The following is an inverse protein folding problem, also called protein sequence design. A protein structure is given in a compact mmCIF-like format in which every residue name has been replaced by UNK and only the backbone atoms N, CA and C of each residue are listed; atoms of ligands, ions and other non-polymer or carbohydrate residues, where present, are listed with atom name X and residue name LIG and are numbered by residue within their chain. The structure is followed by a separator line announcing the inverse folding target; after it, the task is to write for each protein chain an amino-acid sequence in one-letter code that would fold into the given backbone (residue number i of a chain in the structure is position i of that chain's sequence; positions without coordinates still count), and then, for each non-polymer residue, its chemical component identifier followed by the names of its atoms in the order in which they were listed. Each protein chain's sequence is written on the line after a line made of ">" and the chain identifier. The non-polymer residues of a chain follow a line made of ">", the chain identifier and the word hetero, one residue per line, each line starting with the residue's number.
data_IF_256247567101
#
_entry.id   IF_256247567101
#
_cell.length_a   1.000
_cell.length_b   1.000
_cell.length_c   1.000
_cell.angle_alpha   90.00
_cell.angle_beta   90.00
_cell.angle_gamma   90.00
#
_symmetry.space_group_name_H-M   'P 1'
#
loop_
_entity.id
_entity.type
_entity.pdbx_description
1 polymer ?
#
# COMPACT_ATOMS: atom_id res chain seq x y z
N UNK A 1 36.91 0.93 -30.75
CA UNK A 1 35.14 0.15 -30.57
C UNK A 1 34.50 0.47 -31.92
N UNK A 2 34.03 1.61 -31.85
CA UNK A 2 33.29 2.35 -32.47
C UNK A 2 33.17 1.86 -34.42
N UNK A 3 35.02 2.34 -34.57
CA UNK A 3 35.07 1.91 -36.48
C UNK A 3 35.13 0.44 -36.42
N UNK A 4 35.01 -0.76 -35.65
CA UNK A 4 34.72 -2.16 -36.13
C UNK A 4 33.21 -2.06 -35.77
N UNK A 5 32.39 -2.11 -34.99
CA UNK A 5 31.46 -2.29 -34.56
C UNK A 5 30.37 -1.21 -35.00
N UNK A 6 30.35 -0.45 -36.17
CA UNK A 6 29.36 0.92 -36.29
C UNK A 6 28.91 1.43 -35.21
N UNK A 7 29.22 0.95 -33.88
CA UNK A 7 28.08 1.80 -33.17
C UNK A 7 29.44 2.28 -31.71
N UNK A 8 28.94 3.24 -31.21
CA UNK A 8 30.16 3.31 -29.63
C UNK A 8 29.87 2.79 -28.54
N UNK A 9 31.07 2.42 -28.24
CA UNK A 9 30.83 1.21 -27.04
C UNK A 9 30.72 0.05 -27.87
N UNK A 10 30.27 -0.38 -29.00
CA UNK A 10 29.45 -1.70 -29.21
C UNK A 10 30.63 -2.89 -29.35
N UNK A 11 31.71 -2.81 -28.64
CA UNK A 11 32.39 -3.80 -28.21
C UNK A 11 32.27 -4.26 -26.46
N UNK A 12 31.98 -2.97 -26.05
CA UNK A 12 31.77 -3.27 -24.25
C UNK A 12 30.39 -3.97 -24.19
N UNK A 13 29.40 -3.33 -24.08
CA UNK A 13 27.96 -4.06 -24.39
C UNK A 13 27.83 -5.45 -24.82
N UNK A 14 28.78 -5.64 -26.17
CA UNK A 14 28.58 -7.49 -26.80
C UNK A 14 29.57 -8.13 -25.83
N UNK A 15 30.16 -7.98 -24.60
CA UNK A 15 31.31 -8.53 -24.02
C UNK A 15 30.41 -8.74 -22.32
N UNK A 16 29.61 -8.20 -22.47
CA UNK A 16 28.35 -7.99 -20.84
C UNK A 16 28.91 -6.81 -20.02
N UNK A 17 29.70 -6.07 -20.57
CA UNK A 17 30.42 -4.74 -19.72
C UNK A 17 29.00 -4.01 -19.35
N UNK A 18 28.85 -3.48 -18.43
CA UNK A 18 27.51 -2.08 -18.23
C UNK A 18 27.40 -0.90 -19.20
N UNK A 19 26.61 -0.20 -19.51
CA UNK A 19 26.45 1.07 -20.39
C UNK A 19 27.39 1.81 -19.57
N UNK A 20 28.12 2.02 -18.45
CA UNK A 20 28.99 2.95 -18.04
C UNK A 20 30.14 2.52 -17.75
N UNK A 21 30.88 1.39 -18.30
CA UNK A 21 32.08 0.68 -18.15
C UNK A 21 33.20 0.99 -18.63
N UNK A 22 32.80 2.54 -19.28
CA UNK A 22 34.29 3.12 -20.11
C UNK A 22 34.04 4.68 -20.35
N UNK A 23 34.41 5.71 -19.64
CA UNK A 23 35.00 6.70 -19.19
C UNK A 23 33.74 7.69 -19.01
N UNK A 24 33.65 8.50 -17.86
CA UNK A 24 32.75 9.58 -17.58
C UNK A 24 34.03 10.50 -18.56
N UNK A 25 33.21 11.19 -19.68
CA UNK A 25 34.22 12.52 -20.36
C UNK A 25 34.67 13.66 -18.91
N UNK A 26 35.52 13.52 -19.01
CA UNK A 26 36.26 14.34 -18.29
C UNK A 26 35.78 16.18 -18.16
N UNK A 27 34.92 15.95 -19.33
CA UNK A 27 34.31 17.76 -19.12
C UNK A 27 32.84 17.93 -18.28
N UNK A 28 32.41 16.67 -18.09
CA UNK A 28 31.13 16.63 -17.31
C UNK A 28 31.10 15.28 -16.10
N UNK A 29 30.82 16.00 -15.01
CA UNK A 29 31.29 15.59 -13.75
C UNK A 29 30.03 14.13 -13.25
N UNK A 30 28.79 14.23 -14.28
CA UNK A 30 28.20 13.32 -14.43
C UNK A 30 26.96 13.48 -15.85
N UNK A 31 26.65 11.93 -16.30
CA UNK A 31 25.60 12.28 -17.55
C UNK A 31 24.58 11.66 -16.96
N UNK A 32 23.52 12.06 -16.89
CA UNK A 32 22.29 11.46 -16.67
C UNK A 32 21.66 11.22 -17.80
N UNK A 33 21.02 9.41 -18.12
CA UNK A 33 20.45 9.14 -19.29
C UNK A 33 19.33 8.89 -19.14
N UNK A 34 18.16 9.95 -19.90
CA UNK A 34 16.59 10.10 -19.92
C UNK A 34 16.30 8.88 -20.84
N UNK A 35 15.42 8.02 -20.42
CA UNK A 35 15.41 6.93 -20.86
C UNK A 35 13.48 6.86 -20.55
N UNK A 36 12.71 5.81 -21.11
CA UNK A 36 11.54 5.50 -20.85
C UNK A 36 11.59 3.91 -20.32
N UNK A 37 12.62 3.57 -19.77
CA UNK A 37 12.62 2.05 -19.05
C UNK A 37 11.82 1.29 -18.61
N UNK A 38 10.72 2.36 -17.81
CA UNK A 38 9.64 1.18 -17.17
C UNK A 38 8.39 0.42 -17.74
N UNK A 39 8.28 -0.54 -17.20
CA UNK A 39 7.18 -1.03 -17.05
C UNK A 39 6.17 -1.14 -16.42
N UNK A 40 4.62 -1.05 -17.20
CA UNK A 40 3.44 -1.21 -15.85
C UNK A 40 2.45 -2.44 -16.08
N UNK A 41 1.97 -3.23 -15.19
CA UNK A 41 0.58 -3.92 -16.09
C UNK A 41 -0.41 -4.14 -14.70
N UNK A 42 -1.95 -3.51 -15.50
CA UNK A 42 -3.25 -3.99 -14.46
C UNK A 42 -4.01 -5.05 -14.73
N UNK A 43 -4.28 -5.52 -14.19
CA UNK A 43 -5.32 -6.55 -13.84
C UNK A 43 -6.35 -6.35 -13.26
N UNK A 44 -7.66 -6.58 -13.57
CA UNK A 44 -9.03 -5.99 -12.79
C UNK A 44 -9.87 -7.38 -13.15
N UNK A 45 -11.25 -7.09 -11.71
CA UNK A 45 -12.65 -7.29 -12.09
C UNK A 45 -13.40 -6.90 -11.36
N UNK A 46 -14.48 -6.53 -12.08
CA UNK A 46 -14.99 -5.01 -11.92
C UNK A 46 -16.68 -6.09 -12.17
N UNK A 47 -17.01 -6.08 -10.27
CA UNK A 47 -18.61 -6.56 -10.10
C UNK A 47 -19.89 -5.48 -9.76
N UNK A 48 -20.65 -5.44 -10.42
CA UNK A 48 -21.60 -4.41 -9.95
C UNK A 48 -22.89 -5.21 -9.92
N UNK A 49 -23.77 -5.00 -9.06
CA UNK A 49 -24.89 -5.36 -8.47
C UNK A 49 -25.78 -4.62 -8.39
N UNK A 50 -27.03 -4.20 -8.76
CA UNK A 50 -28.26 -3.42 -8.94
C UNK A 50 -29.37 -3.97 -8.11
N UNK A 51 -30.13 -4.30 -6.81
CA UNK A 51 -30.92 -4.49 -6.46
C UNK A 51 -32.24 -3.13 -6.57
N UNK A 52 -32.85 -3.22 -7.22
CA UNK A 52 -33.86 -2.07 -7.70
C UNK A 52 -34.76 -2.35 -6.94
N UNK A 53 -35.66 -1.14 -5.75
CA UNK A 53 -36.78 -1.12 -5.27
C UNK A 53 -37.81 -2.49 -5.17
N UNK A 54 -37.54 -3.51 -3.87
CA UNK A 54 -38.56 -4.06 -3.67
C UNK A 54 -38.83 -4.58 -2.35
N UNK A 55 -40.07 -4.92 -1.79
CA UNK A 55 -40.23 -5.04 -0.36
C UNK A 55 -39.38 -3.82 0.22
N UNK A 56 -39.73 -2.13 0.29
CA UNK A 56 -39.11 -1.35 0.27
C UNK A 56 -37.32 -1.42 0.70
N UNK A 57 -36.73 -2.77 0.15
CA UNK A 57 -35.06 -2.16 -0.17
C UNK A 57 -34.38 -2.76 -1.73
N UNK A 58 -33.66 -1.15 -1.55
CA UNK A 58 -33.19 -0.91 -2.39
C UNK A 58 -31.51 -1.39 -2.34
N UNK A 59 -30.05 -1.22 -3.19
CA UNK A 59 -29.12 -1.23 -3.08
C UNK A 59 -28.43 -1.28 -3.93
N UNK A 60 -27.32 -0.42 -4.25
CA UNK A 60 -26.50 -0.27 -5.61
C UNK A 60 -24.99 -1.29 -4.95
N UNK A 61 -24.24 -1.79 -5.69
CA UNK A 61 -23.13 -2.77 -4.83
C UNK A 61 -22.30 -2.93 -6.01
N UNK A 62 -20.83 -2.47 -6.11
CA UNK A 62 -19.95 -2.08 -6.65
C UNK A 62 -18.52 -2.91 -6.19
N UNK A 63 -17.84 -4.05 -6.83
CA UNK A 63 -16.72 -4.38 -6.29
C UNK A 63 -15.52 -4.55 -7.30
N UNK A 64 -14.43 -4.40 -7.29
CA UNK A 64 -13.12 -4.18 -7.80
C UNK A 64 -12.25 -4.94 -6.69
N UNK A 65 -11.40 -6.61 -7.87
CA UNK A 65 -10.77 -6.79 -7.62
C UNK A 65 -9.45 -6.30 -8.95
N UNK A 66 -8.33 -5.83 -7.98
CA UNK A 66 -7.27 -5.19 -9.36
C UNK A 66 -5.88 -6.14 -8.81
N UNK A 67 -4.75 -5.77 -9.49
CA UNK A 67 -3.35 -6.17 -9.49
C UNK A 67 -2.91 -5.35 -10.17
N UNK A 68 -2.36 -4.10 -9.64
CA UNK A 68 -0.89 -3.44 -10.41
C UNK A 68 0.12 -3.52 -10.48
N UNK A 69 0.83 -3.56 -11.26
CA UNK A 69 2.37 -4.32 -10.80
C UNK A 69 3.19 -3.13 -11.66
N UNK A 70 4.58 -2.77 -11.74
CA UNK A 70 5.11 -2.28 -12.16
C UNK A 70 6.73 -2.06 -11.52
N UNK A 71 7.08 -1.24 -11.79
CA UNK A 71 8.44 -0.56 -11.41
C UNK A 71 8.42 0.67 -10.71
N UNK A 72 7.58 1.67 -10.97
CA UNK A 72 7.25 2.96 -10.70
C UNK A 72 6.17 3.65 -10.37
N UNK A 73 5.74 4.30 -9.49
CA UNK A 73 3.96 4.91 -9.32
C UNK A 73 3.96 5.82 -9.70
N UNK A 74 4.75 6.45 -10.74
CA UNK A 74 4.13 7.42 -11.36
C UNK A 74 5.73 8.17 -12.04
N UNK A 75 5.81 9.91 -12.52
CA UNK A 75 7.07 9.87 -13.40
C UNK A 75 8.27 10.45 -12.50
N UNK A 76 9.28 10.14 -13.02
CA UNK A 76 10.25 10.09 -11.98
C UNK A 76 11.93 9.64 -12.30
N UNK A 77 12.65 10.13 -12.16
CA UNK A 77 13.86 9.03 -12.24
C UNK A 77 13.93 7.97 -11.35
N UNK A 78 13.69 6.70 -12.38
CA UNK A 78 13.82 5.07 -11.64
C UNK A 78 15.06 5.07 -11.17
N UNK A 79 15.32 5.14 -10.11
CA UNK A 79 16.40 3.71 -9.44
C UNK A 79 16.32 2.39 -8.92
N UNK A 80 16.74 1.95 -9.98
CA UNK A 80 16.78 0.26 -9.42
C UNK A 80 17.93 -0.20 -8.58
N UNK A 81 17.17 -1.24 -8.55
CA UNK A 81 18.56 -1.66 -7.31
C UNK A 81 19.75 -2.96 -7.69
N UNK A 82 19.37 -3.03 -9.01
CA UNK A 82 20.34 -3.33 -10.02
C UNK A 82 20.23 -2.96 -10.96
N UNK A 83 20.76 -2.06 -11.87
CA UNK A 83 21.05 -1.04 -13.33
C UNK A 83 20.82 -2.24 -13.83
N UNK A 84 21.48 -3.18 -13.70
CA UNK A 84 21.69 -4.76 -15.14
C UNK A 84 20.48 -5.11 -14.86
N UNK A 85 19.56 -5.25 -14.01
CA UNK A 85 18.48 -6.19 -13.82
C UNK A 85 17.04 -5.28 -13.45
N UNK A 86 16.47 -4.62 -14.11
CA UNK A 86 15.41 -3.95 -13.69
C UNK A 86 14.29 -4.55 -13.42
N UNK A 87 13.91 -6.05 -13.80
CA UNK A 87 13.04 -7.10 -13.61
C UNK A 87 12.85 -7.01 -11.98
N UNK A 88 13.95 -7.15 -11.03
CA UNK A 88 13.81 -7.15 -9.84
C UNK A 88 12.60 -6.22 -9.06
N UNK A 89 12.85 -4.88 -10.05
CA UNK A 89 12.11 -3.71 -9.37
C UNK A 89 10.64 -4.21 -9.99
N UNK A 90 10.26 -4.68 -10.52
CA UNK A 90 8.76 -4.61 -10.96
C UNK A 90 7.76 -5.89 -9.62
N UNK A 91 7.04 -4.60 -9.07
CA UNK A 91 6.24 -4.97 -7.72
C UNK A 91 4.78 -4.44 -7.51
N UNK A 92 4.44 -4.97 -6.58
CA UNK A 92 3.12 -3.70 -6.12
C UNK A 92 3.32 -2.38 -6.27
N UNK A 93 2.43 -1.82 -6.91
CA UNK A 93 2.38 -0.19 -7.20
C UNK A 93 1.89 0.02 -5.77
N UNK A 94 2.35 1.53 -5.52
CA UNK A 94 2.13 2.24 -3.83
C UNK A 94 0.40 2.57 -4.21
N UNK A 95 -0.29 2.58 -5.14
CA UNK A 95 -1.58 2.74 -5.62
C UNK A 95 -2.31 1.38 -5.55
N UNK A 96 -2.01 0.47 -5.87
CA UNK A 96 -2.42 -1.14 -5.63
C UNK A 96 -3.68 -1.24 -4.71
N UNK A 97 -4.77 -1.39 -4.81
CA UNK A 97 -5.75 -1.77 -4.32
C UNK A 97 -6.19 -2.86 -4.40
N UNK A 98 -5.58 -4.12 -3.59
CA UNK A 98 -6.10 -5.90 -4.11
C UNK A 98 -7.63 -6.08 -4.41
N UNK A 99 -8.74 -5.13 -3.03
CA UNK A 99 -9.64 -5.15 -2.73
C UNK A 99 -10.64 -4.46 -2.66
N UNK A 100 -11.46 -3.47 -3.93
CA UNK A 100 -12.30 -2.34 -3.23
C UNK A 100 -14.05 -2.55 -3.47
N UNK A 101 -14.69 -2.25 -2.15
CA UNK A 101 -15.94 -2.83 -2.03
C UNK A 101 -16.79 -1.58 -1.42
N UNK A 102 -17.77 -1.43 -2.60
CA UNK A 102 -18.80 -0.07 -2.36
C UNK A 102 -20.07 -0.81 -2.26
N UNK A 103 -21.02 -0.48 -1.47
CA UNK A 103 -22.61 -0.70 -1.10
C UNK A 103 -22.84 0.48 -0.49
N UNK A 104 -24.22 0.89 -1.14
CA UNK A 104 -25.01 1.98 -0.85
C UNK A 104 -26.52 1.35 -0.99
N UNK A 105 -27.18 1.00 -0.04
CA UNK A 105 -28.64 0.75 0.13
C UNK A 105 -29.53 1.63 1.25
N UNK A 106 -31.08 1.42 0.86
CA UNK A 106 -31.88 2.20 1.49
C UNK A 106 -32.74 0.86 1.73
N UNK A 107 -33.60 0.98 3.58
CA UNK A 107 -34.95 0.29 3.48
C UNK A 107 -35.40 0.87 4.17
N UNK A 108 -36.63 0.82 3.53
CA UNK A 108 -37.97 1.30 4.49
C UNK A 108 -38.37 0.38 5.43
N UNK A 109 -38.78 0.84 6.62
CA UNK A 109 -38.96 -0.49 7.87
C UNK A 109 -39.96 -0.77 7.08
N UNK A 110 -40.48 -2.25 7.95
CA UNK A 110 -41.98 -2.72 7.82
C UNK A 110 -42.85 -2.67 8.68
N UNK A 111 -42.78 -1.17 9.52
CA UNK A 111 -43.85 -0.82 10.52
C UNK A 111 -45.15 0.00 9.83
N UNK A 112 -46.08 0.25 10.25
CA UNK A 112 -47.14 0.46 10.01
C UNK A 112 -48.26 0.45 9.18
N UNK A 113 -49.07 1.31 8.60
CA UNK A 113 -50.72 0.96 7.80
C UNK A 113 -50.15 0.15 6.79
N UNK A 114 -50.60 -1.34 6.62
CA UNK A 114 -50.50 -1.91 5.43
C UNK A 114 -49.35 -2.78 5.01
N UNK A 115 -47.90 -2.50 6.38
CA UNK A 115 -46.92 -3.20 6.32
C UNK A 115 -46.48 -4.38 7.59
N UNK A 116 -45.75 -5.08 7.23
CA UNK A 116 -45.31 -6.49 7.69
C UNK A 116 -45.85 -6.50 9.62
N UNK A 117 -45.32 -5.33 10.20
CA UNK A 117 -45.11 -4.86 11.60
C UNK A 117 -46.27 -4.09 12.29
N UNK A 118 -46.93 -3.92 13.23
CA UNK A 118 -48.07 -2.64 13.63
C UNK A 118 -48.71 -2.21 12.39
N UNK A 119 -49.35 -3.02 11.62
CA UNK A 119 -49.96 -2.91 10.66
C UNK A 119 -51.25 -2.35 11.67
N UNK A 120 -51.81 -2.68 12.67
CA UNK A 120 -53.16 -2.49 13.43
C UNK A 120 -53.02 -1.49 14.45
N UNK A 121 -51.58 -0.73 14.60
CA UNK A 121 -51.36 0.53 15.63
C UNK A 121 -52.10 1.32 15.44
N UNK A 122 -52.52 1.77 16.75
CA UNK A 122 -54.14 2.71 16.67
C UNK A 122 -53.55 4.33 16.95
N UNK A 123 -54.28 4.79 16.52
CA UNK A 123 -53.98 6.45 16.48
C UNK A 123 -52.66 7.08 16.28
N UNK A 124 -52.53 7.96 17.63
CA UNK A 124 -50.78 8.67 17.06
C UNK A 124 -49.59 7.63 17.25
N UNK A 125 -49.99 6.39 17.57
CA UNK A 125 -48.31 5.67 17.31
C UNK A 125 -48.57 5.08 16.28
N UNK A 126 -49.69 4.91 15.41
CA UNK A 126 -49.48 4.88 14.02
C UNK A 126 -49.01 6.09 12.91
N UNK A 127 -48.85 7.03 13.57
CA UNK A 127 -47.89 8.01 12.71
C UNK A 127 -46.71 8.01 13.20
N UNK A 128 -46.53 7.53 14.11
CA UNK A 128 -45.13 7.75 15.09
C UNK A 128 -44.47 6.52 14.21
N UNK A 129 -44.79 5.33 13.96
CA UNK A 129 -44.19 4.04 13.62
C UNK A 129 -43.91 4.07 12.00
N UNK A 130 -44.81 4.40 11.12
CA UNK A 130 -45.04 4.41 9.65
C UNK A 130 -44.00 5.39 8.84
N UNK A 131 -43.20 5.11 7.23
CA UNK A 131 -42.61 5.84 6.84
C UNK A 131 -41.29 5.82 6.97
N UNK A 132 -40.41 4.99 8.08
CA UNK A 132 -39.19 4.91 8.23
C UNK A 132 -38.23 4.68 7.05
N UNK A 133 -36.89 5.15 6.71
CA UNK A 133 -36.24 4.63 6.34
C UNK A 133 -35.19 5.01 7.14
N UNK A 134 -34.01 3.48 6.75
CA UNK A 134 -32.90 3.71 6.71
C UNK A 134 -32.28 3.18 5.82
N UNK A 135 -30.81 4.10 5.62
CA UNK A 135 -29.98 4.13 4.38
C UNK A 135 -28.26 3.98 4.79
N UNK A 136 -27.55 3.47 4.55
CA UNK A 136 -26.20 3.20 4.85
C UNK A 136 -25.08 2.90 3.44
N UNK A 137 -23.93 3.49 3.86
CA UNK A 137 -23.07 3.63 2.74
C UNK A 137 -21.99 2.57 3.17
N UNK A 138 -21.70 1.67 2.69
CA UNK A 138 -20.30 1.32 3.41
C UNK A 138 -19.26 0.90 1.87
N UNK A 139 -17.85 1.05 2.96
CA UNK A 139 -17.01 1.16 1.93
C UNK A 139 -15.85 0.64 2.91
N UNK A 140 -15.50 -0.55 1.98
CA UNK A 140 -14.45 -0.69 2.16
C UNK A 140 -13.11 -1.35 1.68
N UNK A 141 -11.69 -0.65 1.49
CA UNK A 141 -10.48 -1.34 0.63
C UNK A 141 -9.65 -1.83 1.61
N UNK A 142 -9.07 -2.54 0.50
CA UNK A 142 -7.74 -3.46 1.13
C UNK A 142 -6.92 -2.49 1.19
N UNK A 143 -5.23 -2.50 2.10
CA UNK A 143 -3.83 -1.46 2.28
C UNK A 143 -3.11 -1.43 1.10
N UNK A 144 -2.63 -0.14 1.25
CA UNK A 144 -1.18 -0.05 0.15
C UNK A 144 -0.48 -0.91 0.50
N UNK A 145 -0.01 -1.57 -0.78
CA UNK A 145 1.14 -2.15 0.21
C UNK A 145 2.55 -1.60 0.45
N UNK A 146 3.42 -1.71 1.16
CA UNK A 146 4.19 -1.33 1.93
C UNK A 146 5.74 -2.34 1.81
N UNK A 147 6.72 -1.29 1.59
CA UNK A 147 8.16 -1.64 1.54
C UNK A 147 9.34 -1.66 2.41
N UNK A 148 9.97 -2.79 3.40
CA UNK A 148 10.56 -2.59 3.78
C UNK A 148 12.05 -2.55 3.66
N UNK A 149 12.32 -1.38 3.90
CA UNK A 149 13.95 -0.81 3.39
C UNK A 149 15.18 -1.25 4.38
N UNK A 150 16.41 -1.74 3.54
CA UNK A 150 17.31 -1.86 4.56
C UNK A 150 18.66 -0.88 3.92
N UNK A 151 19.38 0.35 5.41
CA UNK A 151 20.16 1.17 5.21
C UNK A 151 21.55 1.22 4.29
N UNK A 152 21.72 0.04 3.73
CA UNK A 152 23.26 -0.33 3.20
C UNK A 152 23.25 -0.98 1.82
N UNK A 153 22.41 -0.11 1.38
CA UNK A 153 22.76 -0.29 -0.45
C UNK A 153 23.99 1.16 -0.90
N UNK A 154 25.12 -0.17 -0.75
CA UNK A 154 25.99 0.98 -1.18
C UNK A 154 26.17 0.12 -2.41
N UNK A 155 25.26 0.15 -3.62
CA UNK A 155 25.43 0.20 -5.02
C UNK A 155 26.43 1.59 -5.28
N UNK A 156 27.45 1.13 -5.02
CA UNK A 156 28.50 2.24 -5.42
C UNK A 156 28.33 3.06 -6.49
N UNK A 157 27.63 4.45 -7.02
CA UNK A 157 27.78 5.01 -8.02
C UNK A 157 28.41 5.95 -8.12
N UNK A 158 29.95 5.39 -8.58
CA UNK A 158 30.59 6.70 -9.03
C UNK A 158 30.51 7.26 -10.38
N UNK A 159 29.35 8.68 -9.58
CA UNK A 159 29.47 9.10 -10.60
C UNK A 159 31.10 10.19 -11.08
N UNK A 160 31.68 10.23 -10.04
CA UNK A 160 33.15 10.45 -10.07
C UNK A 160 34.39 9.93 -10.27
N UNK A 161 35.35 9.42 -11.31
CA UNK A 161 36.43 8.95 -10.65
C UNK A 161 36.77 9.40 -9.65
N UNK A 162 37.05 8.63 -8.05
CA UNK A 162 38.55 9.33 -7.34
C UNK A 162 36.85 9.61 -6.31
N UNK A 163 35.30 9.65 -6.62
CA UNK A 163 34.18 10.20 -5.26
C UNK A 163 33.30 9.24 -5.16
N UNK A 164 33.26 8.31 -4.02
CA UNK A 164 32.45 7.24 -3.69
C UNK A 164 31.05 8.27 -3.13
N UNK A 165 30.17 8.31 -4.17
CA UNK A 165 28.61 8.67 -3.62
C UNK A 165 27.99 7.33 -4.06
N UNK A 166 27.82 7.60 -1.91
CA UNK A 166 26.79 6.37 -1.44
C UNK A 166 25.38 6.84 -2.09
N UNK A 167 25.09 6.42 -3.07
CA UNK A 167 23.40 6.54 -3.68
C UNK A 167 22.76 5.69 -2.95
N UNK A 168 22.33 6.09 -1.88
CA UNK A 168 21.21 4.91 -1.12
C UNK A 168 20.14 5.14 -1.64
N UNK A 169 20.81 3.68 -2.62
CA UNK A 169 19.05 3.06 -3.31
C UNK A 169 18.46 2.32 -2.40
N UNK A 170 17.12 2.35 -2.18
CA UNK A 170 16.14 1.98 -1.18
C UNK A 170 16.29 0.23 -1.25
N UNK A 171 17.43 -0.26 -0.69
CA UNK A 171 17.21 -2.15 -1.23
C UNK A 171 16.32 -2.62 -0.33
N UNK A 172 16.09 -3.68 -0.11
CA UNK A 172 15.34 -4.54 0.48
C UNK A 172 16.38 -4.98 1.87
N UNK A 173 15.37 -5.60 2.84
CA UNK A 173 16.42 -6.48 3.78
C UNK A 173 15.99 -8.05 3.48
N UNK A 174 17.61 -8.73 3.73
CA UNK A 174 17.25 -10.20 3.63
C UNK A 174 16.18 -10.77 4.69
N UNK A 175 15.44 -11.76 4.08
CA UNK A 175 14.14 -12.59 4.72
C UNK A 175 15.33 -13.71 5.44
N UNK A 176 15.54 -14.13 6.86
CA UNK A 176 16.22 -15.13 7.55
C UNK A 176 15.22 -15.91 8.09
N UNK A 177 13.87 -15.68 8.25
CA UNK A 177 13.05 -16.45 8.85
C UNK A 177 11.22 -16.13 8.48
N UNK A 178 10.41 -16.51 9.13
CA UNK A 178 8.64 -16.48 8.76
C UNK A 178 7.98 -14.77 8.66
N UNK A 179 8.20 -14.04 7.53
CA UNK A 179 7.95 -12.79 7.32
C UNK A 179 6.88 -12.80 6.18
N UNK A 180 5.76 -13.11 6.58
CA UNK A 180 4.35 -13.03 5.85
C UNK A 180 3.77 -12.06 5.49
N UNK A 181 3.13 -12.03 4.36
CA UNK A 181 2.64 -10.30 3.79
C UNK A 181 1.74 -9.71 4.72
N UNK A 182 0.96 -10.61 5.37
CA UNK A 182 0.15 -10.46 6.70
C UNK A 182 -0.11 -10.17 7.74
N UNK A 183 1.43 -9.76 7.73
CA UNK A 183 2.46 -9.52 9.57
C UNK A 183 2.10 -8.21 9.80
N UNK A 184 1.20 -7.31 9.38
CA UNK A 184 1.05 -5.73 9.87
C UNK A 184 -0.17 -6.27 10.47
N UNK A 185 -0.54 -5.66 11.70
CA UNK A 185 -1.79 -5.28 12.46
C UNK A 185 -1.80 -4.10 13.15
N UNK A 186 -2.80 -3.14 13.01
CA UNK A 186 -2.73 -2.23 13.71
C UNK A 186 -2.69 -2.71 15.22
N UNK A 187 -1.97 -2.43 16.15
CA UNK A 187 -1.92 -2.53 17.62
C UNK A 187 -2.04 -1.39 18.50
N UNK A 188 -3.00 -1.01 18.94
CA UNK A 188 -3.20 0.42 19.94
C UNK A 188 -2.36 0.50 21.34
N UNK A 189 -2.26 1.26 21.58
CA UNK A 189 -1.44 1.57 22.58
C UNK A 189 -1.74 3.00 23.40
N UNK A 190 -1.15 2.79 24.56
CA UNK A 190 -1.34 4.32 25.15
C UNK A 190 -0.41 5.67 24.97
N UNK A 191 0.55 5.12 24.41
CA UNK A 191 1.34 6.46 23.38
C UNK A 191 0.78 6.91 21.54
N UNK A 192 0.17 5.29 21.08
CA UNK A 192 0.00 5.46 19.54
C UNK A 192 -0.01 4.64 19.18
N UNK A 193 -0.25 3.54 17.99
CA UNK A 193 -0.83 2.51 17.06
C UNK A 193 0.78 2.31 16.88
N UNK A 194 0.94 0.78 16.96
CA UNK A 194 2.65 0.22 15.93
C UNK A 194 1.65 -0.86 15.39
N UNK A 195 2.45 -1.09 13.87
CA UNK A 195 2.05 -2.03 12.39
C UNK A 195 2.56 -3.21 12.61
N UNK A 196 3.89 -2.87 13.18
CA UNK A 196 4.76 -4.43 13.15
C UNK A 196 4.91 -4.83 15.01
N UNK A 197 3.37 -5.49 15.31
CA UNK A 197 3.78 -5.71 16.69
C UNK A 197 4.44 -7.17 17.19
N UNK A 198 5.03 -7.69 17.82
CA UNK A 198 5.93 -9.07 18.40
C UNK A 198 7.13 -8.91 17.63
N UNK A 199 7.73 -7.85 16.80
CA UNK A 199 9.15 -7.85 16.36
C UNK A 199 10.21 -6.48 17.06
N UNK A 200 10.77 -7.14 17.38
CA UNK A 200 12.01 -6.24 18.16
C UNK A 200 12.88 -5.69 17.31
N UNK A 201 13.58 -4.02 17.04
CA UNK A 201 14.61 -4.12 16.25
C UNK A 201 15.93 -4.31 17.31
N UNK A 202 16.93 -5.59 16.84
CA UNK A 202 18.13 -5.82 17.30
C UNK A 202 19.61 -5.31 16.61
N UNK A 203 20.49 -5.09 17.42
CA UNK A 203 21.75 -4.81 16.74
C UNK A 203 21.74 -5.83 15.36
N UNK A 204 22.21 -5.57 14.54
CA UNK A 204 22.46 -6.12 13.39
C UNK A 204 23.67 -7.13 13.30
N UNK A 205 23.67 -7.84 12.88
CA UNK A 205 24.11 -9.41 13.11
C UNK A 205 25.75 -9.16 12.28
N UNK A 206 25.75 -8.32 11.53
CA UNK A 206 26.76 -7.72 10.40
C UNK A 206 27.82 -7.03 11.51
N UNK A 207 27.82 -6.58 12.57
CA UNK A 207 28.15 -5.64 13.35
C UNK A 207 29.85 -6.96 13.40
N UNK A 208 29.75 -8.43 13.63
CA UNK A 208 30.71 -9.08 14.00
C UNK A 208 32.32 -9.29 13.16
N UNK A 209 31.26 -8.46 12.08
CA UNK A 209 32.40 -8.34 10.73
C UNK A 209 33.16 -6.86 10.57
N UNK A 210 33.12 -6.09 11.84
CA UNK A 210 33.28 -4.67 11.75
C UNK A 210 34.02 -4.44 12.71
N UNK A 211 35.68 -4.34 12.04
CA UNK A 211 37.02 -3.93 13.04
C UNK A 211 36.89 -3.19 14.02
N UNK A 212 37.30 -3.56 15.24
CA UNK A 212 37.74 -2.34 16.48
C UNK A 212 38.53 -0.84 16.02
N UNK A 213 39.35 -1.39 15.24
CA UNK A 213 40.26 0.06 15.35
C UNK A 213 39.03 1.40 14.39
N UNK A 214 39.68 2.41 14.57
CA UNK A 214 39.01 4.01 14.88
C UNK A 214 38.13 3.87 15.03
N UNK A 215 37.33 3.63 16.37
CA UNK A 215 35.98 2.94 17.19
C UNK A 215 34.81 3.02 15.94
N UNK A 216 35.40 2.55 15.03
CA UNK A 216 34.49 1.74 13.66
C UNK A 216 32.88 1.24 14.11
N UNK A 217 33.73 0.47 15.17
CA UNK A 217 32.93 -0.83 15.89
C UNK A 217 31.58 -0.52 16.92
N UNK A 218 32.44 0.70 17.32
CA UNK A 218 31.45 1.61 18.41
C UNK A 218 29.97 2.73 17.37
N UNK A 219 30.62 2.82 16.31
CA UNK A 219 30.07 3.47 15.34
C UNK A 219 28.65 2.93 14.66
N UNK A 220 28.71 1.56 14.91
CA UNK A 220 28.00 0.84 14.06
C UNK A 220 26.20 0.99 14.68
N UNK A 221 25.59 1.55 13.98
CA UNK A 221 23.74 1.39 14.24
C UNK A 221 23.25 1.03 13.31
N UNK A 222 23.83 0.04 12.46
CA UNK A 222 22.80 -0.70 11.52
C UNK A 222 21.54 -1.85 12.77
N UNK A 223 20.56 -1.99 12.26
CA UNK A 223 19.48 -2.49 12.97
C UNK A 223 18.85 -3.79 12.39
N UNK A 224 18.63 -4.80 12.76
CA UNK A 224 18.19 -6.10 12.32
C UNK A 224 16.39 -6.32 13.59
N UNK A 225 15.75 -7.13 12.20
CA UNK A 225 14.30 -7.34 13.19
C UNK A 225 14.25 -8.63 13.91
N UNK A 226 14.08 -8.91 15.05
CA UNK A 226 14.12 -10.33 15.44
C UNK A 226 12.58 -10.71 16.23
N UNK A 227 12.30 -12.43 15.97
CA UNK A 227 10.66 -12.37 16.45
C UNK A 227 10.99 -11.90 18.32
N UNK A 228 9.82 -12.71 18.45
CA UNK A 228 9.80 -12.72 20.38
C UNK A 228 10.70 -13.46 21.03
N UNK A 229 11.17 -14.39 20.04
CA UNK A 229 12.39 -15.84 20.58
C UNK A 229 14.01 -14.94 20.51
N UNK A 230 13.48 -14.02 20.12
CA UNK A 230 14.93 -13.53 19.27
C UNK A 230 15.63 -14.01 18.17
N UNK A 231 15.21 -14.70 17.12
CA UNK A 231 15.67 -15.66 16.48
C UNK A 231 15.73 -13.77 14.84
N UNK A 232 16.81 -13.88 14.39
CA UNK A 232 16.82 -12.70 12.99
C UNK A 232 15.99 -12.93 12.06
N UNK A 233 14.69 -12.26 11.79
CA UNK A 233 13.71 -12.44 10.59
C UNK A 233 14.32 -11.53 9.28
N UNK A 234 14.63 -10.20 9.68
CA UNK A 234 15.01 -9.32 8.38
C UNK A 234 16.59 -8.96 9.07
N UNK A 235 17.46 -8.88 8.18
CA UNK A 235 19.00 -8.39 8.45
C UNK A 235 19.33 -7.41 7.04
N UNK A 236 19.87 -6.64 7.70
CA UNK A 236 20.75 -5.77 6.18
C UNK A 236 21.62 -6.50 5.66
N UNK A 237 21.18 -6.43 3.75
CA UNK A 237 22.20 -7.61 3.37
C UNK A 237 23.62 -6.91 3.31
N UNK A 238 24.45 -8.04 2.75
CA UNK A 238 26.32 -7.54 2.91
C UNK A 238 26.44 -6.56 1.79
N UNK A 239 27.38 -5.41 2.34
CA UNK A 239 27.41 -4.90 0.80
C UNK A 239 27.92 -5.77 -0.22
N UNK A 240 27.51 -4.46 -1.43
CA UNK A 240 27.28 -5.31 -2.96
C UNK A 240 26.04 -6.28 -3.36
N UNK A 241 25.57 -6.67 -1.99
CA UNK A 241 24.40 -7.48 -2.46
C UNK A 241 23.19 -7.08 -2.05
N UNK A 242 21.56 -7.24 -3.00
CA UNK A 242 20.58 -7.06 -3.12
C UNK A 242 20.06 -8.08 -2.21
N UNK A 243 19.08 -7.29 -1.24
CA UNK A 243 18.27 -8.34 -0.20
C UNK A 243 17.45 -9.09 -1.06
N UNK A 244 17.10 -10.13 -0.34
CA UNK A 244 16.06 -11.09 -0.69
C UNK A 244 13.99 -10.92 -0.16
N UNK A 245 14.06 -9.87 0.47
CA UNK A 245 12.45 -9.55 0.47
C UNK A 245 12.57 -8.56 -0.65
N UNK A 246 11.15 -8.85 -0.78
CA UNK A 246 10.20 -8.15 -2.07
C UNK A 246 10.23 -7.05 -2.25
N UNK A 247 10.15 -5.98 -3.12
CA UNK A 247 9.46 -4.39 -2.49
C UNK A 247 8.27 -4.95 -2.50
N UNK A 248 7.27 -3.80 -1.43
CA UNK A 248 5.94 -3.76 -2.00
C UNK A 248 5.53 -5.19 -1.20
N UNK A 249 6.09 -5.84 -0.55
CA UNK A 249 6.10 -7.40 0.04
C UNK A 249 4.46 -7.50 1.06
N UNK A 250 4.73 -6.48 2.24
CA UNK A 250 3.92 -6.52 3.16
C UNK A 250 1.94 -5.33 2.82
N UNK A 251 1.22 -5.97 3.08
CA UNK A 251 0.07 -5.43 2.97
C UNK A 251 -0.30 -4.41 3.76
N UNK A 252 -0.46 -3.34 3.64
CA UNK A 252 -0.72 -1.95 4.55
C UNK A 252 -2.34 -2.14 5.32
N UNK A 253 -2.57 -1.01 6.15
CA UNK A 253 -4.04 -1.68 6.69
C UNK A 253 -5.07 -0.88 5.96
N UNK A 254 -5.98 -2.16 5.96
CA UNK A 254 -6.94 -1.62 5.59
C UNK A 254 -7.88 -0.81 5.32
N UNK A 255 -8.37 0.11 4.93
CA UNK A 255 -9.60 1.41 5.09
C UNK A 255 -10.99 0.56 5.45
N UNK A 256 -12.03 0.75 6.41
CA UNK A 256 -13.41 0.29 6.60
C UNK A 256 -14.21 1.47 6.72
N UNK A 257 -15.05 2.36 6.28
CA UNK A 257 -16.17 3.00 6.86
C UNK A 257 -17.69 2.55 6.38
N UNK A 258 -18.23 2.98 7.44
CA UNK A 258 -19.75 2.65 8.16
C UNK A 258 -20.53 4.05 7.89
N UNK A 259 -21.26 4.36 6.90
CA UNK A 259 -22.35 6.02 7.19
C UNK A 259 -23.98 5.52 7.42
N UNK A 260 -24.28 6.07 8.21
CA UNK A 260 -25.85 5.74 7.97
C UNK A 260 -26.80 7.15 8.51
N UNK A 261 -27.82 7.07 7.78
CA UNK A 261 -28.66 7.95 7.84
C UNK A 261 -30.45 7.25 8.07
N UNK A 262 -30.67 7.78 9.15
CA UNK A 262 -31.94 7.69 9.16
C UNK A 262 -33.28 8.79 9.10
N UNK A 263 -34.02 8.21 8.14
CA UNK A 263 -35.30 9.32 8.07
C UNK A 263 -36.52 9.09 8.49
N UNK A 264 -36.87 10.01 8.86
CA UNK A 264 -38.43 9.91 9.62
C UNK A 264 -39.49 11.13 8.92
N UNK A 265 -40.40 10.23 8.23
CA UNK A 265 -41.76 11.12 7.63
C UNK A 265 -42.83 10.80 8.16
N UNK A 266 -43.63 11.95 8.82
CA UNK A 266 -44.79 12.02 9.33
C UNK A 266 -45.57 13.42 8.35
N UNK A 267 -47.13 12.79 8.28
CA UNK A 267 -47.75 13.43 7.06
C UNK A 267 -48.52 14.23 8.82
N UNK A 268 -48.65 15.32 8.76
CA UNK A 268 -49.28 16.21 9.36
C UNK A 268 -50.82 16.26 8.82
N UNK A 269 -51.02 16.89 7.21
CA UNK A 269 -52.55 17.21 6.85
C UNK A 269 -52.18 16.55 5.45
N UNK A 270 -53.25 16.44 4.72
CA UNK A 270 -53.13 15.92 3.30
C UNK A 270 -52.08 16.96 2.04
N UNK A 271 -51.74 18.19 2.84
CA UNK A 271 -51.11 19.04 1.90
C UNK A 271 -48.93 18.99 3.16
N UNK A 272 -48.88 18.71 4.29
CA UNK A 272 -48.03 18.69 5.27
C UNK A 272 -47.38 17.70 5.62
N UNK A 273 -46.12 17.62 5.17
CA UNK A 273 -45.41 16.63 6.04
C UNK A 273 -44.09 17.47 6.45
N UNK A 274 -43.94 16.22 7.97
CA UNK A 274 -42.60 16.96 8.33
C UNK A 274 -41.68 16.18 8.44
N UNK A 275 -40.25 15.80 8.23
CA UNK A 275 -39.02 15.28 8.15
C UNK A 275 -38.26 15.01 9.13
N UNK A 276 -37.77 14.19 9.72
CA UNK A 276 -36.48 14.30 10.65
C UNK A 276 -35.38 13.42 9.98
N UNK A 277 -34.35 14.24 9.91
CA UNK A 277 -33.26 13.53 9.59
C UNK A 277 -32.08 13.62 10.57
N UNK A 278 -31.31 12.37 10.47
CA UNK A 278 -30.43 11.70 11.31
C UNK A 278 -29.86 11.29 10.70
N UNK A 279 -28.18 11.65 10.46
CA UNK A 279 -26.88 11.50 9.69
C UNK A 279 -25.30 10.98 10.80
N UNK A 280 -24.72 9.60 10.56
CA UNK A 280 -23.84 9.61 10.99
C UNK A 280 -22.90 9.13 10.21
N UNK A 281 -22.13 10.00 10.68
CA UNK A 281 -20.39 9.45 9.32
C UNK A 281 -19.40 8.83 10.68
N UNK A 282 -19.11 7.80 9.93
CA UNK A 282 -17.93 6.66 10.18
C UNK A 282 -18.71 6.15 12.03
N UNK A 283 -19.86 5.37 11.82
CA UNK A 283 -19.99 5.14 12.84
C UNK A 283 -19.33 3.56 13.17
N UNK A 284 -18.61 3.15 13.17
CA UNK A 284 -17.54 2.37 13.33
C UNK A 284 -16.45 2.72 14.11
N UNK A 285 -16.25 4.52 13.70
CA UNK A 285 -15.14 4.98 14.60
C UNK A 285 -13.86 4.43 14.46
N UNK A 286 -13.52 4.17 12.71
CA UNK A 286 -12.37 3.29 12.41
C UNK A 286 -11.73 4.79 12.13
N UNK A 287 -10.06 5.11 12.32
CA UNK A 287 -9.70 6.03 11.50
C UNK A 287 -9.71 5.81 9.96
N UNK A 288 -9.65 6.88 9.30
CA UNK A 288 -9.84 6.83 7.50
C UNK A 288 -8.32 6.94 6.91
#
# INVERSE_FOLDING_TARGET
>A
STTVTGKAGGLIARNGFPDNFIVANPQYAAVVMNTNPGSSTYHSMNLQLTKRLSHGFTNSFAYTWSRSLGEQNGDGGLEYQDPRNHHQNHALLGFHRTHDFRSNGTFELPFGPGRRFLSDAPGIVKRLVERWQLGGIFSWSSGAPITITAANAETTWTAVPGTINLARTANTPNILGSFPKSVGSITPTTSGAYYFDGYNQVTDPSISGITGQQTLSSSFSNKALADASGNIILANPTPGTIGTLGRTWIEGPTHAGFDVNLVKRIRIAEKKEFEIRVDAVNVMNNPR
#
